data_IF_154960322260
#
_entry.id   IF_154960322260
#
_cell.length_a   1.000
_cell.length_b   1.000
_cell.length_c   1.000
_cell.angle_alpha   90.00
_cell.angle_beta   90.00
_cell.angle_gamma   90.00
#
_symmetry.space_group_name_H-M   'P 1'
#
loop_
_entity.id
_entity.type
_entity.pdbx_description
1 polymer ?
#
# COMPACT_ATOMS: atom_id res chain seq x y z
N UNK A 1 -3.73 -1.89 -13.39
CA UNK A 1 -2.29 -2.53 -14.07
C UNK A 1 -2.76 -3.85 -13.01
N UNK A 2 -2.65 -4.89 -13.78
CA UNK A 2 -2.48 -5.71 -12.92
C UNK A 2 -1.21 -6.81 -13.24
N UNK A 3 -0.20 -6.45 -13.82
CA UNK A 3 1.14 -6.95 -13.74
C UNK A 3 2.00 -5.81 -13.71
N UNK A 4 3.29 -5.88 -12.71
CA UNK A 4 4.01 -4.81 -12.42
C UNK A 4 5.08 -4.74 -13.73
N UNK A 5 5.61 -3.61 -13.64
CA UNK A 5 6.96 -3.61 -14.56
C UNK A 5 7.98 -4.73 -14.82
N UNK A 6 8.63 -5.14 -16.06
CA UNK A 6 9.52 -6.52 -15.67
C UNK A 6 10.80 -6.24 -14.72
N UNK A 7 11.04 -7.15 -13.72
CA UNK A 7 11.74 -7.14 -13.32
C UNK A 7 11.55 -6.04 -11.42
N UNK A 8 10.30 -5.88 -11.39
CA UNK A 8 10.10 -5.02 -10.07
C UNK A 8 9.73 -6.14 -9.00
N UNK A 9 10.64 -5.78 -7.85
CA UNK A 9 10.36 -6.96 -6.29
C UNK A 9 9.44 -6.26 -5.40
N UNK A 10 8.58 -6.77 -4.56
CA UNK A 10 7.64 -6.48 -3.85
C UNK A 10 8.78 -6.05 -2.93
N UNK A 11 7.77 -4.63 -2.13
CA UNK A 11 9.22 -3.84 -1.48
C UNK A 11 8.48 -4.37 0.49
N UNK A 12 9.38 -4.61 0.93
CA UNK A 12 9.49 -5.22 2.67
C UNK A 12 9.28 -4.06 3.19
N UNK A 13 7.84 -4.25 3.76
CA UNK A 13 7.26 -3.23 4.66
C UNK A 13 7.32 -3.18 5.97
N UNK A 14 7.97 -2.25 7.06
CA UNK A 14 7.79 -2.92 8.66
C UNK A 14 6.84 -1.85 8.64
N UNK A 15 6.54 -2.41 9.73
CA UNK A 15 5.53 -0.86 10.97
C UNK A 15 6.20 -1.56 12.45
N UNK A 16 6.95 0.17 12.71
CA UNK A 16 7.67 -0.20 14.05
C UNK A 16 7.30 0.94 15.26
N UNK A 17 7.95 0.63 16.23
CA UNK A 17 7.78 2.02 17.16
C UNK A 17 9.65 2.41 16.47
N UNK A 18 9.56 4.00 16.75
CA UNK A 18 10.89 4.53 16.33
C UNK A 18 12.18 4.11 17.03
N UNK A 19 12.88 3.62 16.40
CA UNK A 19 14.51 3.30 17.43
C UNK A 19 15.77 3.70 16.31
N UNK A 20 16.63 4.69 17.34
CA UNK A 20 17.58 5.16 16.78
C UNK A 20 18.76 4.07 15.93
N UNK A 21 18.36 2.56 16.77
CA UNK A 21 19.71 1.95 15.94
C UNK A 21 19.35 0.91 14.68
N UNK A 22 17.79 0.85 15.07
CA UNK A 22 16.98 -0.05 13.96
C UNK A 22 17.23 0.84 12.49
N UNK A 23 17.04 2.21 12.42
CA UNK A 23 16.90 3.24 11.63
C UNK A 23 18.74 3.67 11.24
N UNK A 24 19.51 3.40 12.32
CA UNK A 24 20.80 3.83 11.87
C UNK A 24 21.37 2.31 10.93
N UNK A 25 20.69 1.31 11.25
CA UNK A 25 20.87 0.10 10.86
C UNK A 25 20.66 -0.16 9.18
N UNK A 26 18.94 0.50 9.07
CA UNK A 26 18.36 0.89 7.79
C UNK A 26 19.51 1.21 7.12
N UNK A 27 19.65 2.38 6.85
CA UNK A 27 20.78 2.79 6.61
C UNK A 27 21.74 2.36 6.01
N UNK A 28 22.84 2.24 6.75
CA UNK A 28 24.06 1.70 6.63
C UNK A 28 24.03 0.19 6.19
N UNK A 29 22.39 -0.97 5.59
CA UNK A 29 22.92 -1.56 5.11
C UNK A 29 22.37 -0.94 3.38
N UNK A 30 21.47 -0.11 3.98
CA UNK A 30 21.04 0.31 1.97
C UNK A 30 22.43 0.75 1.60
N UNK A 31 23.10 1.83 2.23
CA UNK A 31 24.86 2.42 1.85
C UNK A 31 25.44 1.57 1.22
N UNK A 32 25.31 0.43 2.24
CA UNK A 32 26.91 -0.63 1.92
C UNK A 32 26.61 -1.23 0.88
N UNK A 33 25.41 -1.39 0.09
CA UNK A 33 24.88 -1.98 -1.20
C UNK A 33 25.23 -1.03 -2.30
N UNK A 34 25.44 0.19 -2.04
CA UNK A 34 25.72 1.80 -3.10
C UNK A 34 24.14 2.46 -2.93
N UNK A 35 23.00 1.67 -2.24
CA UNK A 35 21.78 2.61 -2.74
C UNK A 35 21.74 3.50 -1.72
N UNK A 36 20.58 4.14 -2.17
CA UNK A 36 20.14 5.61 -1.85
C UNK A 36 18.73 5.10 -0.12
N UNK A 37 18.76 6.00 -0.06
CA UNK A 37 17.71 6.41 1.14
C UNK A 37 17.08 7.70 1.08
N UNK A 38 15.37 7.51 1.07
CA UNK A 38 14.85 8.29 0.98
C UNK A 38 14.19 8.32 2.86
N UNK A 39 14.25 9.66 3.49
CA UNK A 39 14.21 9.56 4.94
C UNK A 39 12.96 10.90 5.25
N UNK A 40 11.56 10.36 4.78
CA UNK A 40 10.35 11.50 5.09
C UNK A 40 10.31 11.91 6.75
N UNK A 41 10.44 13.22 6.61
CA UNK A 41 10.23 13.99 7.58
C UNK A 41 8.86 15.30 7.84
N UNK A 42 8.01 14.95 7.82
CA UNK A 42 6.69 15.93 7.57
C UNK A 42 6.81 17.49 8.35
N UNK A 43 8.18 18.22 8.88
CA UNK A 43 7.99 19.39 9.38
C UNK A 43 9.03 19.70 9.32
N UNK A 44 9.20 20.93 8.60
CA UNK A 44 9.72 21.80 7.46
C UNK A 44 10.50 22.43 8.91
N UNK A 45 10.02 23.13 10.20
CA UNK A 45 10.61 24.05 11.30
C UNK A 45 11.44 23.32 11.40
N UNK A 46 11.67 21.85 11.85
CA UNK A 46 12.98 21.01 13.09
C UNK A 46 13.28 19.66 11.36
N UNK A 47 13.40 20.27 10.14
CA UNK A 47 13.51 19.03 9.58
C UNK A 47 15.35 18.83 9.58
N UNK A 48 16.31 20.73 9.36
CA UNK A 48 17.72 20.59 9.43
C UNK A 48 17.79 19.97 10.96
N UNK A 49 17.33 19.84 11.99
CA UNK A 49 17.24 19.07 13.07
C UNK A 49 17.27 17.63 13.20
N UNK A 50 16.66 17.32 12.20
CA UNK A 50 16.52 15.90 11.66
C UNK A 50 17.52 15.26 10.80
N UNK A 51 18.07 15.93 9.87
CA UNK A 51 19.13 15.52 8.93
C UNK A 51 20.46 15.64 9.65
N UNK A 52 20.24 16.36 10.51
CA UNK A 52 21.63 16.34 11.86
C UNK A 52 21.91 15.58 12.64
N UNK A 53 20.32 14.65 13.04
CA UNK A 53 20.01 13.60 13.83
C UNK A 53 20.77 12.69 13.14
N UNK A 54 20.30 12.44 11.59
CA UNK A 54 20.60 10.82 10.98
C UNK A 54 22.18 11.47 10.43
N UNK A 55 22.99 12.28 10.35
CA UNK A 55 23.82 11.98 10.03
C UNK A 55 24.76 11.89 11.46
N UNK A 56 24.67 12.21 13.04
CA UNK A 56 25.24 12.04 13.76
C UNK A 56 24.81 10.19 14.14
N UNK A 57 23.74 9.65 13.73
CA UNK A 57 23.37 8.21 13.41
C UNK A 57 24.38 7.21 12.46
N UNK A 58 24.41 7.96 11.86
CA UNK A 58 25.41 7.53 10.30
C UNK A 58 26.20 8.17 9.99
N UNK A 59 27.81 8.53 10.28
CA UNK A 59 28.42 9.95 10.40
C UNK A 59 29.20 10.06 8.99
N UNK A 60 29.28 8.66 8.15
CA UNK A 60 29.93 8.73 6.96
C UNK A 60 28.59 8.96 5.83
N UNK A 61 27.43 9.26 6.28
CA UNK A 61 26.58 9.47 5.21
C UNK A 61 25.89 10.86 4.54
N UNK A 62 26.40 10.94 3.51
CA UNK A 62 25.74 12.41 2.71
C UNK A 62 24.69 12.62 3.09
N UNK A 63 24.21 13.82 3.64
CA UNK A 63 22.44 13.76 3.58
C UNK A 63 22.08 15.04 3.56
N UNK A 64 21.48 14.88 2.24
CA UNK A 64 20.69 16.20 1.51
C UNK A 64 19.09 16.21 1.92
N UNK A 65 18.98 17.80 2.22
CA UNK A 65 17.35 18.33 2.68
C UNK A 65 16.24 19.10 1.26
N UNK A 66 14.98 18.16 1.71
CA UNK A 66 14.31 18.92 0.40
C UNK A 66 12.94 19.09 1.14
N UNK A 67 12.51 20.22 0.80
CA UNK A 67 11.28 20.45 1.57
C UNK A 67 10.18 22.09 0.46
N UNK A 68 9.02 22.16 0.99
CA UNK A 68 8.51 22.81 0.32
C UNK A 68 8.33 24.03 0.02
N UNK A 69 9.26 24.51 1.44
CA UNK A 69 9.85 26.40 1.22
C UNK A 69 11.09 26.42 0.55
N UNK A 70 10.99 25.50 -0.28
CA UNK A 70 12.65 26.08 -1.12
C UNK A 70 12.18 26.49 -2.13
N UNK A 71 13.29 27.44 -2.67
CA UNK A 71 12.76 27.65 -4.02
C UNK A 71 12.93 26.28 -5.23
N UNK A 72 12.33 26.44 -6.59
CA UNK A 72 12.13 25.53 -7.33
C UNK A 72 13.81 25.39 -8.13
N UNK A 73 15.12 26.05 -7.91
CA UNK A 73 16.14 25.99 -8.58
C UNK A 73 16.96 24.86 -7.30
N UNK A 74 16.34 25.44 -5.90
CA UNK A 74 17.31 24.69 -4.81
C UNK A 74 16.81 22.96 -4.62
N UNK A 75 15.23 22.46 -4.92
CA UNK A 75 14.72 21.43 -5.14
C UNK A 75 15.82 21.03 -6.28
N UNK A 76 15.84 21.43 -7.55
CA UNK A 76 16.05 21.18 -8.68
C UNK A 76 17.58 20.71 -8.45
N UNK A 77 18.49 21.27 -7.75
CA UNK A 77 19.70 21.26 -7.35
C UNK A 77 19.51 19.79 -6.86
N UNK A 78 18.90 19.59 -5.58
CA UNK A 78 19.16 18.70 -4.44
C UNK A 78 18.80 17.27 -5.59
N UNK A 79 17.86 17.31 -6.25
CA UNK A 79 17.26 16.33 -7.27
C UNK A 79 18.50 15.56 -7.96
N UNK A 80 19.10 16.69 -8.62
CA UNK A 80 20.15 16.65 -9.22
C UNK A 80 21.46 15.68 -8.62
N UNK A 81 21.81 15.95 -7.41
CA UNK A 81 22.83 15.91 -6.45
C UNK A 81 22.48 14.37 -5.88
N UNK A 82 21.02 13.79 -5.69
CA UNK A 82 20.34 12.70 -5.87
C UNK A 82 20.46 11.61 -7.00
N UNK A 83 20.61 12.17 -8.10
CA UNK A 83 20.68 11.45 -8.90
C UNK A 83 21.74 11.24 -9.27
N UNK A 84 23.15 11.69 -9.23
CA UNK A 84 24.24 11.60 -9.56
C UNK A 84 25.04 11.51 -8.27
N UNK A 85 24.44 10.51 -7.26
CA UNK A 85 25.07 9.81 -6.24
C UNK A 85 25.59 10.94 -4.97
N UNK A 86 25.29 11.91 -4.87
CA UNK A 86 26.25 12.86 -4.52
C UNK A 86 25.70 12.89 -2.43
N UNK A 87 24.28 12.48 -3.29
CA UNK A 87 23.42 12.43 -1.65
C UNK A 87 23.08 10.77 -0.98
N UNK A 88 23.56 10.51 -0.28
CA UNK A 88 23.35 8.72 0.37
C UNK A 88 21.98 9.02 1.24
N UNK A 89 21.04 10.35 2.00
CA UNK A 89 20.31 10.13 2.45
C UNK A 89 19.49 11.01 2.02
N UNK A 90 18.26 11.02 1.65
CA UNK A 90 17.21 12.52 1.27
C UNK A 90 16.58 12.75 2.69
N UNK A 91 16.53 13.58 3.59
CA UNK A 91 15.51 13.98 4.52
C UNK A 91 15.10 15.04 4.45
N UNK A 92 13.53 14.44 3.56
CA UNK A 92 12.67 15.57 2.93
C UNK A 92 11.34 15.33 3.40
N UNK A 93 10.24 16.62 3.27
CA UNK A 93 8.93 16.74 3.16
C UNK A 93 8.00 15.35 1.88
N UNK A 94 6.81 15.75 2.01
CA UNK A 94 5.89 14.85 1.07
C UNK A 94 6.55 15.25 -0.03
N UNK A 95 7.26 15.79 -0.28
CA UNK A 95 7.55 16.48 -2.14
C UNK A 95 8.47 15.08 -2.93
N UNK A 96 8.70 14.10 -2.29
CA UNK A 96 8.89 12.88 -2.94
C UNK A 96 7.52 12.45 -3.21
N UNK A 97 6.65 13.12 -3.54
CA UNK A 97 5.32 12.16 -4.56
C UNK A 97 5.72 13.46 -5.45
N UNK A 98 6.38 14.65 -5.74
CA UNK A 98 6.56 15.12 -7.30
C UNK A 98 6.75 14.27 -8.48
N UNK A 99 7.59 13.12 -8.19
CA UNK A 99 7.24 12.24 -9.24
C UNK A 99 8.47 11.74 -9.91
N UNK A 100 10.02 12.32 -9.04
CA UNK A 100 11.42 12.63 -10.05
C UNK A 100 11.65 10.51 -9.95
N UNK A 101 11.78 10.18 -10.71
CA UNK A 101 12.59 8.91 -10.42
C UNK A 101 14.19 8.46 -10.22
N UNK A 102 13.85 8.17 -8.99
CA UNK A 102 15.61 7.72 -8.58
C UNK A 102 15.49 6.32 -8.13
N UNK A 103 16.14 5.53 -9.01
CA UNK A 103 16.50 4.03 -9.36
C UNK A 103 17.57 3.59 -8.06
N UNK A 104 18.22 4.56 -7.76
CA UNK A 104 19.16 3.37 -6.35
C UNK A 104 18.56 3.93 -4.99
N UNK A 105 17.37 4.89 -4.78
CA UNK A 105 16.77 4.62 -3.75
C UNK A 105 15.44 3.76 -3.59
N UNK A 106 16.25 2.29 -2.77
CA UNK A 106 15.80 1.05 -2.28
C UNK A 106 15.37 1.10 -0.93
N UNK A 107 15.66 2.57 -0.12
CA UNK A 107 14.97 2.27 1.17
C UNK A 107 14.10 3.47 1.68
N UNK A 108 12.94 3.55 2.26
CA UNK A 108 12.08 4.59 2.80
C UNK A 108 12.08 4.43 4.06
N UNK A 109 12.38 5.26 4.82
CA UNK A 109 11.99 5.37 6.22
C UNK A 109 10.97 6.63 6.60
N UNK A 110 9.91 6.57 7.30
CA UNK A 110 8.84 7.30 7.54
C UNK A 110 8.90 7.64 8.71
N UNK A 111 9.19 9.02 9.63
CA UNK A 111 8.52 9.14 10.50
C UNK A 111 7.09 9.56 10.61
N UNK A 112 6.49 8.79 12.11
CA UNK A 112 4.95 9.64 12.32
C UNK A 112 4.24 9.13 11.50
N UNK A 113 4.35 7.86 10.52
CA UNK A 113 3.47 7.24 9.37
C UNK A 113 1.90 7.24 9.96
N UNK A 114 1.98 7.09 11.41
CA UNK A 114 0.38 7.06 12.24
C UNK A 114 -0.09 8.47 11.68
N UNK A 115 0.32 9.87 11.38
CA UNK A 115 0.04 10.54 11.50
C UNK A 115 -0.64 10.90 9.66
N UNK A 116 -0.56 9.96 8.87
CA UNK A 116 -0.62 9.68 7.52
C UNK A 116 -1.55 9.38 7.25
N UNK A 117 -1.99 9.57 5.64
CA UNK A 117 -3.27 9.26 5.34
C UNK A 117 -2.47 7.40 4.35
N UNK A 118 -3.85 6.43 4.74
CA UNK A 118 -2.97 5.14 4.29
C UNK A 118 -2.92 5.24 2.19
N UNK A 119 -3.71 5.99 1.41
CA UNK A 119 -3.79 6.38 0.42
C UNK A 119 -2.39 7.06 -0.18
N UNK A 120 -1.68 7.83 0.97
CA UNK A 120 -0.50 8.47 0.70
C UNK A 120 0.93 7.46 1.11
N UNK A 121 0.50 7.13 2.61
CA UNK A 121 1.84 6.21 2.55
C UNK A 121 2.04 4.77 1.37
N UNK A 122 1.14 4.42 1.01
CA UNK A 122 0.84 3.53 -0.50
C UNK A 122 1.23 4.52 -1.62
N UNK A 123 1.57 5.61 -1.93
CA UNK A 123 1.94 6.68 -2.86
C UNK A 123 3.75 6.38 -2.21
N UNK A 124 3.64 7.07 -1.83
CA UNK A 124 5.07 7.25 -0.89
C UNK A 124 6.24 5.89 -1.40
N UNK A 125 5.44 4.99 -0.74
CA UNK A 125 5.95 3.42 -0.92
C UNK A 125 6.24 3.17 -2.00
N UNK A 126 5.66 3.26 -2.63
CA UNK A 126 5.85 2.94 -4.15
C UNK A 126 6.44 3.70 -4.79
N UNK A 127 7.35 5.10 -4.30
CA UNK A 127 8.51 5.67 -4.54
C UNK A 127 10.28 4.73 -5.11
N UNK A 128 10.10 3.92 -3.66
CA UNK A 128 11.31 3.24 -4.07
C UNK A 128 10.79 1.57 -4.86
N UNK A 129 11.84 1.11 -4.58
CA UNK A 129 11.86 -0.61 -5.70
C UNK A 129 11.50 -0.17 -7.26
N UNK A 130 12.01 0.73 -7.41
CA UNK A 130 12.07 1.13 -9.02
C UNK A 130 13.10 0.40 -9.42
N UNK A 131 14.01 -0.47 -9.24
CA UNK A 131 14.85 -0.75 -9.66
C UNK A 131 14.67 -2.79 -9.12
N UNK A 132 16.07 -4.01 -10.02
CA UNK A 132 15.93 -4.90 -9.59
C UNK A 132 16.35 -5.66 -8.48
N UNK A 133 16.50 -4.30 -7.58
CA UNK A 133 17.12 -4.72 -5.85
C UNK A 133 16.08 -4.71 -5.51
N UNK A 134 16.30 -5.73 -3.81
CA UNK A 134 15.15 -5.89 -3.11
C UNK A 134 15.27 -4.24 -2.37
N UNK A 135 13.26 -3.79 -2.49
CA UNK A 135 13.60 -2.73 -1.61
C UNK A 135 12.52 -2.52 -0.11
N UNK A 136 13.18 -1.95 0.54
CA UNK A 136 12.42 -1.54 2.27
C UNK A 136 11.67 -0.76 2.19
N UNK A 137 10.48 -0.56 3.40
CA UNK A 137 9.53 0.40 3.54
C UNK A 137 9.68 0.49 5.43
N UNK A 138 10.09 1.56 6.10
CA UNK A 138 9.66 1.63 7.76
C UNK A 138 9.24 2.25 8.26
N UNK A 139 7.67 1.75 8.02
CA UNK A 139 7.13 3.26 8.58
C UNK A 139 6.90 3.20 10.48
N UNK A 140 7.45 4.32 10.54
CA UNK A 140 7.87 4.13 12.29
C UNK A 140 6.94 5.46 12.78
N UNK A 141 6.85 5.14 14.14
CA UNK A 141 5.44 5.68 15.23
C UNK A 141 6.64 6.00 16.39
N UNK A 142 5.68 7.09 16.78
CA UNK A 142 6.74 8.05 18.39
C UNK A 142 6.75 6.42 19.11
N UNK A 143 7.73 6.46 19.97
CA UNK A 143 7.85 5.31 21.09
C UNK A 143 6.79 5.58 21.90
N UNK A 144 6.24 4.60 22.40
CA UNK A 144 5.47 4.41 24.00
C UNK A 144 3.92 5.04 23.18
N UNK A 145 3.72 5.91 21.96
CA UNK A 145 2.64 5.92 21.54
C UNK A 145 1.59 5.10 21.54
N UNK A 146 0.32 5.28 22.52
CA UNK A 146 -0.90 4.33 22.16
C UNK A 146 -1.34 5.20 20.86
N UNK A 147 -1.53 4.27 19.96
CA UNK A 147 -2.10 4.30 18.18
C UNK A 147 -3.66 4.43 18.64
N UNK A 148 -4.33 5.36 17.97
CA UNK A 148 -5.67 5.59 17.80
C UNK A 148 -5.98 4.68 17.00
N UNK A 149 -7.34 3.76 16.67
CA UNK A 149 -7.78 2.46 16.15
C UNK A 149 -7.28 2.74 14.45
N UNK A 150 -7.84 4.27 14.24
CA UNK A 150 -8.11 4.37 12.26
C UNK A 150 -6.66 4.10 11.94
N UNK A 151 -5.32 4.91 13.08
CA UNK A 151 -4.04 4.66 12.60
C UNK A 151 -3.41 3.28 12.62
N UNK A 152 -4.17 2.66 13.45
CA UNK A 152 -3.64 1.46 13.55
C UNK A 152 -4.04 0.31 12.36
N UNK A 153 -5.35 0.76 12.09
CA UNK A 153 -5.76 -0.09 11.08
C UNK A 153 -5.39 0.48 9.72
N UNK A 154 -4.51 1.84 9.63
CA UNK A 154 -3.67 2.29 8.43
C UNK A 154 -2.62 1.39 8.32
N UNK A 155 -2.10 1.28 9.48
CA UNK A 155 -0.84 0.46 9.16
C UNK A 155 -0.77 -0.56 9.41
N UNK A 156 -1.98 -1.30 9.52
CA UNK A 156 -1.69 -2.86 9.90
C UNK A 156 -2.17 -3.01 8.34
N UNK A 157 -3.09 -2.40 7.34
CA UNK A 157 -3.27 -2.28 5.89
C UNK A 157 -1.90 -2.31 4.92
N UNK A 158 -0.75 -1.37 5.33
CA UNK A 158 0.04 -0.98 4.72
C UNK A 158 0.90 -1.99 4.92
N UNK A 159 0.95 -2.44 5.99
CA UNK A 159 1.84 -3.97 6.20
C UNK A 159 1.50 -5.22 5.42
N UNK A 160 -0.17 -5.11 5.55
CA UNK A 160 -0.76 -6.66 4.73
C UNK A 160 -0.87 -6.45 3.17
N UNK A 161 -1.13 -5.11 2.48
CA UNK A 161 -1.35 -5.13 1.21
C UNK A 161 0.34 -4.86 0.58
N UNK A 162 1.08 -6.07 0.46
CA UNK A 162 2.15 -5.75 -0.08
C UNK A 162 3.02 -6.17 -1.50
N UNK A 163 1.67 -6.99 -2.13
CA UNK A 163 1.56 -7.73 -3.61
C UNK A 163 1.43 -6.28 -4.43
N UNK A 164 2.32 -6.51 -5.84
CA UNK A 164 2.11 -5.54 -6.81
C UNK A 164 0.00 -5.10 -7.40
N UNK A 165 0.00 -4.44 -7.33
CA UNK A 165 -1.79 -3.82 -8.10
C UNK A 165 -2.37 -3.77 -6.47
N UNK A 166 -2.46 -3.61 -6.11
CA UNK A 166 -2.99 -2.96 -4.57
C UNK A 166 -3.46 -2.23 -4.78
N UNK A 167 -3.44 -1.28 -5.64
CA UNK A 167 -3.80 -0.13 -5.15
C UNK A 167 -5.26 0.21 -5.28
N UNK A 168 -6.25 -0.38 -6.01
CA UNK A 168 -7.64 -0.87 -5.83
C UNK A 168 -8.10 -1.13 -4.11
N UNK A 169 -7.53 -2.22 -3.71
CA UNK A 169 -7.55 -2.98 -2.37
C UNK A 169 -7.17 -1.86 -1.28
N UNK A 170 -5.88 -1.12 -1.44
CA UNK A 170 -5.89 0.26 -0.50
C UNK A 170 -6.89 1.24 -0.82
N UNK A 171 -7.27 1.74 -1.97
CA UNK A 171 -8.24 2.65 -2.35
C UNK A 171 -9.57 1.93 -1.39
N UNK A 172 -9.88 0.80 -1.37
CA UNK A 172 -11.52 0.02 -0.52
C UNK A 172 -10.94 0.41 0.55
N UNK A 173 -10.04 -0.19 1.44
CA UNK A 173 -9.66 -0.12 2.63
C UNK A 173 -9.41 1.14 3.36
N UNK A 174 -9.25 2.17 2.33
CA UNK A 174 -8.95 3.58 2.80
C UNK A 174 -10.42 4.00 3.14
N UNK A 175 -11.25 4.00 1.92
CA UNK A 175 -12.51 4.26 2.31
C UNK A 175 -13.70 3.32 3.73
N UNK A 176 -13.02 2.12 4.00
CA UNK A 176 -13.76 1.64 4.89
C UNK A 176 -13.41 2.07 5.80
N UNK A 177 -11.77 2.31 6.39
CA UNK A 177 -11.58 2.75 7.53
C UNK A 177 -12.03 4.55 7.32
N UNK A 178 -12.07 4.97 6.73
CA UNK A 178 -12.46 6.73 6.43
C UNK A 178 -14.09 6.32 7.24
N UNK A 179 -14.89 5.63 6.83
CA UNK A 179 -16.15 5.37 6.93
C UNK A 179 -16.80 5.74 5.52
N UNK A 180 -17.70 5.37 4.95
CA UNK A 180 -17.76 5.96 3.46
C UNK A 180 -18.94 6.89 3.16
N UNK A 181 -19.13 7.49 4.33
CA UNK A 181 -20.00 8.31 5.02
C UNK A 181 -19.17 9.59 4.57
N UNK A 182 -18.38 9.86 4.80
CA UNK A 182 -17.84 11.14 4.02
C UNK A 182 -18.12 11.20 2.29
N UNK A 183 -18.30 10.67 1.88
CA UNK A 183 -18.33 10.68 0.14
C UNK A 183 -20.31 10.99 0.07
N UNK A 184 -20.76 10.38 1.09
CA UNK A 184 -22.52 10.51 0.74
C UNK A 184 -22.91 10.88 1.82
N UNK A 185 -22.44 12.26 2.50
CA UNK A 185 -22.81 12.88 3.77
C UNK A 185 -23.50 12.29 4.92
N UNK A 186 -23.38 12.78 6.13
CA UNK A 186 -24.03 12.72 7.35
C UNK A 186 -25.06 11.65 7.68
N UNK A 187 -26.16 11.51 6.87
CA UNK A 187 -26.92 10.66 6.98
C UNK A 187 -26.60 9.38 6.86
N UNK A 188 -25.67 8.78 5.85
CA UNK A 188 -25.23 7.70 5.57
C UNK A 188 -24.13 6.81 6.03
N UNK A 189 -23.94 7.70 7.02
CA UNK A 189 -22.84 6.68 8.26
C UNK A 189 -23.00 5.22 8.40
N UNK A 190 -24.32 5.09 9.25
CA UNK A 190 -24.86 4.06 10.19
C UNK A 190 -24.92 2.87 9.09
N UNK A 191 -25.61 3.15 8.22
CA UNK A 191 -26.15 1.92 7.56
C UNK A 191 -25.06 1.46 6.91
N UNK A 192 -24.07 1.86 5.85
CA UNK A 192 -22.67 1.30 5.47
C UNK A 192 -21.79 0.73 6.33
N UNK A 193 -21.75 1.31 7.88
CA UNK A 193 -20.81 0.29 9.14
C UNK A 193 -21.46 -1.03 9.26
N UNK A 194 -22.66 -1.06 9.47
CA UNK A 194 -23.46 -1.98 9.74
C UNK A 194 -23.63 -3.28 8.22
N UNK A 195 -24.19 -2.89 7.28
CA UNK A 195 -23.86 -3.67 6.44
C UNK A 195 -22.72 -4.03 5.48
N UNK A 196 -21.37 -3.66 5.60
CA UNK A 196 -20.31 -3.60 4.99
C UNK A 196 -20.51 -3.19 3.17
N UNK A 197 -19.55 -3.14 2.54
CA UNK A 197 -19.45 -1.89 1.42
C UNK A 197 -19.62 -2.82 0.81
N UNK A 198 -20.37 -4.03 0.07
CA UNK A 198 -19.84 -5.02 -0.83
C UNK A 198 -21.41 -4.74 -0.92
N UNK A 199 -22.16 -5.32 0.06
CA UNK A 199 -23.62 -5.40 0.41
C UNK A 199 -24.19 -4.19 -0.17
N UNK A 200 -23.83 -2.81 0.67
CA UNK A 200 -24.35 -1.24 0.75
C UNK A 200 -24.54 -1.45 -1.12
N UNK A 201 -23.01 -1.64 -1.59
CA UNK A 201 -23.17 -0.69 -3.10
C UNK A 201 -23.94 -1.48 -3.49
N UNK A 202 -24.10 -3.12 -3.45
CA UNK A 202 -25.18 -4.25 -4.29
C UNK A 202 -27.01 -3.88 -3.74
N UNK A 203 -27.13 -2.98 -2.62
CA UNK A 203 -28.35 -2.61 -2.30
C UNK A 203 -28.78 -1.55 -2.90
N UNK A 204 -27.79 -0.60 -3.12
CA UNK A 204 -27.53 0.66 -3.77
C UNK A 204 -27.93 0.97 -5.25
N UNK A 205 -27.07 -0.26 -5.86
CA UNK A 205 -27.21 -0.16 -7.34
C UNK A 205 -28.86 -1.37 -7.57
N UNK A 206 -29.40 -2.18 -6.65
CA UNK A 206 -30.42 -2.22 -6.96
C UNK A 206 -31.72 -1.26 -6.86
N UNK A 207 -31.32 -0.24 -5.51
CA UNK A 207 -32.36 0.83 -5.53
C UNK A 207 -32.28 1.97 -6.70
N UNK A 208 -30.85 1.96 -7.06
CA UNK A 208 -30.99 3.14 -8.16
C UNK A 208 -31.74 1.96 -9.67
N UNK A 209 -31.41 1.01 -9.71
CA UNK A 209 -31.94 0.48 -11.00
C UNK A 209 -33.65 0.29 -10.78
N UNK A 210 -34.09 0.30 -9.38
CA UNK A 210 -35.79 -0.02 -9.15
C UNK A 210 -36.25 1.72 -9.38
N UNK A 211 -35.56 3.27 -9.32
CA UNK A 211 -35.89 4.19 -9.58
C UNK A 211 -35.75 4.53 -11.05
N UNK A 212 -34.75 3.66 -11.44
CA UNK A 212 -34.84 4.44 -13.12
C UNK A 212 -36.00 3.50 -14.16
N UNK A 213 -36.69 2.22 -13.32
CA UNK A 213 -37.36 1.70 -14.21
C UNK A 213 -37.22 0.13 -14.90
N UNK A 214 -35.66 -0.13 -14.48
CA UNK A 214 -35.15 -1.08 -15.09
C UNK A 214 -35.29 -2.49 -14.44
N UNK A 215 -35.50 -3.58 -14.82
CA UNK A 215 -35.18 -5.20 -14.35
C UNK A 215 -34.64 -5.33 -13.18
N UNK A 216 -34.55 -5.20 -11.94
CA UNK A 216 -33.31 -5.59 -10.63
C UNK A 216 -33.37 -6.98 -10.91
N UNK A 217 -32.14 -7.67 -11.30
CA UNK A 217 -32.41 -8.93 -11.65
C UNK A 217 -32.21 -9.72 -9.76
N UNK A 218 -33.17 -10.29 -9.60
CA UNK A 218 -32.34 -11.13 -8.14
C UNK A 218 -32.05 -11.64 -8.68
N UNK A 219 -30.77 -11.54 -7.31
CA UNK A 219 -29.67 -12.11 -6.83
C UNK A 219 -30.29 -13.77 -6.38
N UNK A 220 -29.48 -14.61 -7.16
CA UNK A 220 -30.03 -15.77 -6.81
C UNK A 220 -29.19 -16.12 -5.81
N UNK A 221 -29.67 -16.69 -4.53
CA UNK A 221 -29.21 -16.42 -2.80
C UNK A 221 -28.04 -17.64 -2.92
N UNK A 222 -26.86 -16.94 -2.69
CA UNK A 222 -25.71 -17.60 -2.72
C UNK A 222 -25.83 -18.62 -1.72
N UNK A 223 -26.00 -19.67 -1.63
CA UNK A 223 -26.29 -20.80 -0.48
C UNK A 223 -24.80 -21.69 -0.53
N UNK A 224 -24.43 -21.09 0.26
CA UNK A 224 -22.73 -21.94 0.68
C UNK A 224 -23.72 -23.58 1.05
N UNK A 225 -23.05 -24.67 0.43
CA UNK A 225 -23.50 -25.40 0.58
C UNK A 225 -22.08 -26.31 1.35
N UNK A 226 -21.67 -26.64 2.39
CA UNK A 226 -20.26 -27.11 2.73
C UNK A 226 -21.17 -28.70 3.00
N UNK A 227 -20.51 -29.60 2.10
CA UNK A 227 -20.92 -31.26 2.33
C UNK A 227 -19.31 -31.72 3.12
N UNK A 228 -19.16 -32.54 3.38
CA UNK A 228 -18.27 -33.36 4.05
C UNK A 228 -18.65 -34.76 3.53
N UNK A 229 -18.49 -34.33 2.12
CA UNK A 229 -18.35 -35.68 1.21
C UNK A 229 -16.57 -35.82 0.59
N UNK A 230 -15.87 -36.90 0.15
CA UNK A 230 -15.04 -37.00 -0.88
C UNK A 230 -16.35 -36.94 -2.67
N UNK A 231 -15.66 -35.43 -2.84
CA UNK A 231 -15.99 -35.59 -4.03
C UNK A 231 -14.94 -35.01 -5.08
N UNK A 232 -14.47 -36.24 -5.77
CA UNK A 232 -13.88 -36.33 -6.99
C UNK A 232 -13.70 -37.16 -8.24
N UNK A 233 -13.32 -36.71 -9.11
CA UNK A 233 -13.52 -37.08 -10.28
C UNK A 233 -12.21 -38.28 -10.61
N UNK A 234 -12.69 -39.22 -10.45
CA UNK A 234 -11.19 -40.99 -10.36
C UNK A 234 -10.68 -40.95 -11.97
N UNK A 235 -9.07 -41.00 -11.00
CA UNK A 235 -8.10 -40.94 -12.67
C UNK A 235 -9.02 -42.00 -13.60
N UNK A 236 -9.93 -43.42 -13.30
CA UNK A 236 -10.09 -44.56 -13.90
C UNK A 236 -11.63 -43.53 -14.71
N UNK A 237 -12.02 -42.72 -14.69
CA UNK A 237 -12.96 -41.92 -15.58
C UNK A 237 -12.48 -40.80 -16.34
N UNK A 238 -11.46 -39.69 -15.81
CA UNK A 238 -10.49 -38.90 -16.79
C UNK A 238 -9.14 -39.39 -16.04
N UNK A 239 -8.51 -39.73 -17.15
CA UNK A 239 -6.96 -40.36 -16.64
C UNK A 239 -5.62 -39.34 -16.86
N UNK A 240 -6.40 -37.91 -17.85
CA UNK A 240 -5.37 -36.98 -17.83
C UNK A 240 -5.12 -35.72 -16.86
N UNK A 241 -4.61 -35.43 -16.19
CA UNK A 241 -4.78 -34.28 -15.27
C UNK A 241 -5.20 -33.38 -15.97
N UNK A 242 -4.94 -32.69 -16.91
CA UNK A 242 -5.07 -31.06 -17.71
C UNK A 242 -7.34 -31.59 -17.85
N UNK A 243 -7.35 -32.52 -18.21
CA UNK A 243 -8.61 -32.90 -18.61
C UNK A 243 -9.69 -32.95 -16.99
N UNK A 244 -9.41 -33.69 -15.93
CA UNK A 244 -9.64 -33.45 -14.70
C UNK A 244 -10.66 -31.82 -14.19
N UNK A 245 -9.31 -31.11 -14.74
CA UNK A 245 -8.94 -29.99 -14.68
C UNK A 245 -10.16 -29.02 -15.29
N UNK A 246 -10.00 -29.00 -16.54
CA UNK A 246 -11.56 -28.42 -17.39
C UNK A 246 -12.71 -29.18 -16.84
N UNK A 247 -12.79 -30.34 -16.49
CA UNK A 247 -14.34 -30.97 -16.29
C UNK A 247 -14.56 -30.18 -15.10
N UNK A 248 -13.50 -30.16 -14.06
CA UNK A 248 -14.11 -29.36 -12.46
C UNK A 248 -14.33 -27.82 -12.79
N UNK A 249 -13.73 -27.33 -14.35
CA UNK A 249 -14.33 -25.91 -14.28
C UNK A 249 -15.56 -25.83 -15.20
N UNK A 250 -15.43 -26.55 -16.25
CA UNK A 250 -17.41 -26.95 -16.41
C UNK A 250 -18.47 -27.13 -15.07
N UNK A 251 -17.84 -27.66 -14.66
CA UNK A 251 -18.97 -28.29 -13.14
C UNK A 251 -18.91 -26.93 -12.38
N UNK A 252 -17.75 -26.11 -12.71
CA UNK A 252 -17.88 -24.83 -11.70
C UNK A 252 -18.75 -23.67 -12.64
N UNK A 253 -18.40 -23.61 -13.73
CA UNK A 253 -19.47 -23.04 -14.56
C UNK A 253 -21.04 -22.78 -14.31
N UNK A 254 -21.53 -24.38 -14.06
CA UNK A 254 -22.66 -24.59 -14.12
C UNK A 254 -23.62 -23.68 -13.10
N UNK A 255 -24.91 -23.02 -13.73
CA UNK A 255 -25.82 -22.01 -13.50
C UNK A 255 -27.12 -22.70 -12.75
N UNK A 256 -27.70 -23.11 -13.85
CA UNK A 256 -28.69 -23.93 -13.93
C UNK A 256 -29.11 -25.00 -14.06
N UNK A 257 -29.66 -26.34 -13.85
CA UNK A 257 -30.57 -27.43 -13.81
C UNK A 257 -30.11 -27.87 -15.49
N UNK A 258 -30.30 -26.71 -16.76
CA UNK A 258 -30.17 -27.32 -18.16
C UNK A 258 -29.37 -26.71 -18.20
N UNK A 259 -28.21 -26.73 -17.84
CA UNK A 259 -26.54 -26.57 -17.98
C UNK A 259 -26.14 -27.80 -17.82
#
# INVERSE_FOLDING_TARGET
IEQPPFERQPIETYVLEYDDAIIAEAIRRELARGGQVYYLYNRVETIEQCAAKVQKLVPGARVGIAHGKMTEEQISSVWQQLLDNEIDVLVCTTLIETGVDVRNCNTLIIENADRMGLSQLYQIRGRVGRSNRKAYAYFTFQRDKVLTEIASKRLSAIREFTSFGSGFRIAMRDLQIRGAGNLLGHSQHGHMEAVGYDLYVKMLGQAIARAKGEPVRRDKSECLVDLRVDAFIPEKYIADGPGRIEAYKRIAAIQTAED
#
